data_IF_140377446899
#
_entry.id   IF_140377446899
#
_cell.length_a   1.000
_cell.length_b   1.000
_cell.length_c   1.000
_cell.angle_alpha   90.00
_cell.angle_beta   90.00
_cell.angle_gamma   90.00
#
_symmetry.space_group_name_H-M   'P 1'
#
loop_
_entity.id
_entity.type
_entity.pdbx_description
1 polymer ?
#
# COMPACT_ATOMS: atom_id res chain seq x y z
N UNK A 1 31.07 -39.13 -4.81
CA UNK A 1 31.10 -37.80 -4.75
C UNK A 1 29.55 -37.70 -4.92
N UNK A 2 28.72 -37.44 -3.98
CA UNK A 2 27.59 -37.15 -4.32
C UNK A 2 27.39 -35.71 -3.91
N UNK A 3 26.94 -34.40 -5.01
CA UNK A 3 26.32 -33.13 -5.05
C UNK A 3 25.37 -33.01 -3.88
N UNK A 4 25.74 -32.44 -3.39
CA UNK A 4 24.32 -31.99 -2.31
C UNK A 4 23.39 -30.62 -3.09
N UNK A 5 22.34 -31.56 -3.61
CA UNK A 5 21.16 -30.33 -3.80
C UNK A 5 20.63 -29.93 -2.36
N UNK A 6 21.44 -28.44 -2.05
CA UNK A 6 21.10 -27.79 -1.11
C UNK A 6 19.44 -26.90 -1.56
N UNK A 7 18.24 -27.72 -1.47
CA UNK A 7 16.95 -27.33 -1.66
C UNK A 7 17.00 -26.53 -0.21
N UNK A 8 17.21 -24.90 -0.65
CA UNK A 8 16.68 -23.70 0.23
C UNK A 8 15.29 -23.87 0.42
N UNK A 9 14.71 -24.40 1.52
CA UNK A 9 13.23 -24.41 2.09
C UNK A 9 13.16 -22.93 2.25
N UNK A 10 12.00 -22.68 1.14
CA UNK A 10 11.60 -20.98 1.59
C UNK A 10 11.46 -21.05 2.74
N UNK A 11 11.99 -19.50 3.49
CA UNK A 11 12.22 -19.35 4.76
C UNK A 11 10.19 -18.68 4.49
N UNK A 12 8.98 -19.33 5.40
CA UNK A 12 8.14 -18.65 5.14
C UNK A 12 7.81 -17.16 5.87
N UNK A 13 8.86 -16.40 6.17
CA UNK A 13 8.76 -15.24 7.07
C UNK A 13 9.32 -14.00 6.18
N UNK A 14 10.34 -14.99 4.70
CA UNK A 14 11.07 -14.15 3.92
C UNK A 14 10.28 -13.49 3.39
N UNK A 15 10.30 -12.09 3.28
CA UNK A 15 9.52 -11.04 2.44
C UNK A 15 10.08 -10.85 1.01
N UNK A 16 9.49 -10.99 0.27
CA UNK A 16 10.11 -11.06 -1.34
C UNK A 16 10.60 -9.44 -1.57
N UNK A 17 12.09 -8.69 -1.29
CA UNK A 17 12.28 -7.72 -1.90
C UNK A 17 11.84 -7.36 -3.23
N UNK A 18 11.44 -6.00 -2.77
CA UNK A 18 10.62 -5.04 -4.21
C UNK A 18 11.82 -5.68 -5.33
N UNK A 19 13.33 -5.61 -5.03
CA UNK A 19 14.43 -5.34 -5.89
C UNK A 19 14.60 -6.87 -6.23
N UNK A 20 14.21 -8.01 -5.68
CA UNK A 20 13.92 -9.21 -6.07
C UNK A 20 13.21 -9.77 -6.84
N UNK A 21 11.77 -9.03 -6.71
CA UNK A 21 10.85 -8.93 -7.72
C UNK A 21 11.18 -8.73 -9.06
N UNK A 22 12.08 -7.54 -9.12
CA UNK A 22 11.89 -6.39 -10.26
C UNK A 22 13.46 -6.78 -10.89
N UNK A 23 14.10 -7.92 -10.50
CA UNK A 23 15.36 -8.21 -11.09
C UNK A 23 15.01 -9.80 -11.78
N UNK A 24 14.15 -10.30 -11.14
CA UNK A 24 13.64 -11.77 -11.26
C UNK A 24 13.80 -12.18 -12.96
N UNK A 25 14.47 -13.38 -12.88
CA UNK A 25 15.04 -13.61 -14.62
C UNK A 25 13.81 -13.88 -15.29
N UNK A 26 13.69 -13.63 -16.67
CA UNK A 26 12.48 -15.03 -17.15
C UNK A 26 11.17 -14.25 -16.89
N UNK A 27 11.14 -12.96 -16.18
CA UNK A 27 9.70 -12.45 -16.18
C UNK A 27 9.66 -10.91 -17.04
N UNK A 28 8.75 -10.51 -17.86
CA UNK A 28 8.82 -9.47 -18.42
C UNK A 28 8.42 -8.11 -17.77
N UNK A 29 9.00 -7.45 -18.33
CA UNK A 29 8.93 -5.87 -18.04
C UNK A 29 7.28 -5.49 -17.57
N UNK A 30 6.24 -5.74 -18.51
CA UNK A 30 5.24 -5.75 -17.78
C UNK A 30 4.80 -6.49 -16.88
N UNK A 31 4.63 -7.80 -16.75
CA UNK A 31 4.03 -8.48 -15.73
C UNK A 31 5.02 -8.28 -14.85
N UNK A 32 6.45 -7.66 -14.15
CA UNK A 32 7.03 -7.09 -12.44
C UNK A 32 6.41 -5.74 -12.66
N UNK A 33 5.40 -5.06 -13.40
CA UNK A 33 5.21 -3.80 -13.05
C UNK A 33 3.79 -4.41 -12.73
N UNK A 34 3.16 -4.86 -13.40
CA UNK A 34 1.67 -5.51 -12.61
C UNK A 34 1.59 -6.03 -11.55
N UNK A 35 2.43 -6.45 -11.32
CA UNK A 35 2.63 -7.27 -9.90
C UNK A 35 3.17 -6.66 -8.77
N UNK A 36 3.68 -5.28 -9.18
CA UNK A 36 4.42 -4.47 -8.22
C UNK A 36 3.37 -3.03 -8.30
N UNK A 37 2.60 -2.73 -8.61
CA UNK A 37 1.49 -1.60 -9.02
C UNK A 37 -0.09 -2.17 -8.93
N UNK A 38 -0.21 -2.92 -10.11
CA UNK A 38 -1.94 -3.24 -9.89
C UNK A 38 -2.34 -4.53 -8.90
N UNK A 39 -1.24 -5.30 -8.65
CA UNK A 39 -1.66 -6.28 -8.25
C UNK A 39 -2.46 -7.49 -8.43
N UNK A 40 -2.84 -7.02 -9.43
CA UNK A 40 -3.91 -8.45 -10.49
C UNK A 40 -3.68 -8.52 -11.66
N UNK A 41 -3.64 -9.93 -12.20
CA UNK A 41 -2.86 -10.69 -13.23
C UNK A 41 -3.98 -10.32 -14.57
N UNK A 42 -3.21 -9.74 -15.81
CA UNK A 42 -3.65 -9.92 -16.81
C UNK A 42 -3.93 -8.58 -17.46
N UNK A 43 -4.28 -8.69 -18.65
CA UNK A 43 -3.85 -7.25 -19.41
C UNK A 43 -4.90 -6.39 -19.49
N UNK A 44 -6.12 -6.68 -19.10
CA UNK A 44 -7.74 -6.05 -19.13
C UNK A 44 -7.40 -5.04 -17.42
N UNK A 45 -6.76 -5.65 -16.75
CA UNK A 45 -6.61 -4.94 -15.23
C UNK A 45 -5.08 -3.92 -15.57
N UNK A 46 -4.66 -4.26 -16.10
CA UNK A 46 -3.25 -2.99 -16.54
C UNK A 46 -4.00 -2.05 -17.19
N UNK A 47 -4.50 -2.65 -18.23
CA UNK A 47 -5.09 -1.15 -19.17
C UNK A 47 -6.26 -0.27 -18.22
N UNK A 48 -7.38 -0.91 -17.88
CA UNK A 48 -8.34 -0.33 -16.73
C UNK A 48 -7.32 0.62 -15.68
N UNK A 49 -6.02 0.20 -14.81
CA UNK A 49 -4.93 0.96 -14.20
C UNK A 49 -4.55 1.95 -14.88
N UNK A 50 -3.83 2.05 -15.83
CA UNK A 50 -3.22 2.58 -16.96
C UNK A 50 -4.22 3.75 -17.80
N UNK A 51 -5.07 3.90 -18.17
CA UNK A 51 -6.15 4.62 -18.55
C UNK A 51 -7.04 5.24 -17.18
N UNK A 52 -6.96 5.00 -16.03
CA UNK A 52 -7.58 5.71 -15.09
C UNK A 52 -6.55 6.68 -14.53
N UNK A 53 -5.39 6.20 -14.44
CA UNK A 53 -4.37 7.18 -14.01
C UNK A 53 -4.17 7.73 -14.66
N UNK A 54 -3.75 7.77 -15.87
CA UNK A 54 -3.26 8.59 -17.09
C UNK A 54 -4.53 9.86 -17.34
N UNK A 55 -5.92 9.54 -17.05
CA UNK A 55 -7.18 10.71 -17.25
C UNK A 55 -7.61 11.16 -15.19
N UNK A 56 -6.72 10.44 -14.78
CA UNK A 56 -6.93 11.08 -13.30
C UNK A 56 -6.35 12.01 -12.23
N UNK A 57 -5.04 11.69 -12.37
CA UNK A 57 -3.99 11.44 -11.32
C UNK A 57 -3.49 12.92 -11.75
N UNK A 58 -3.49 13.82 -12.55
CA UNK A 58 -2.70 14.97 -12.59
C UNK A 58 -3.47 16.22 -12.85
N UNK A 59 -5.10 16.23 -13.14
CA UNK A 59 -5.80 16.95 -13.34
C UNK A 59 -5.86 17.98 -12.07
N UNK A 60 -5.75 18.96 -12.38
CA UNK A 60 -5.83 20.40 -11.05
C UNK A 60 -7.30 20.92 -10.95
N UNK A 61 -7.81 21.84 -9.26
CA UNK A 61 -8.60 21.60 -9.44
C UNK A 61 -9.92 21.30 -9.49
N UNK A 62 -11.13 21.71 -9.12
CA UNK A 62 -12.73 21.20 -9.50
C UNK A 62 -13.14 19.98 -10.11
N UNK A 63 -12.11 20.30 -11.56
CA UNK A 63 -12.19 19.47 -12.68
C UNK A 63 -11.72 17.99 -12.21
N UNK A 64 -10.41 18.56 -11.72
CA UNK A 64 -9.17 16.90 -11.31
C UNK A 64 -10.25 16.41 -9.78
N UNK A 65 -10.96 17.26 -9.34
CA UNK A 65 -11.50 16.47 -8.41
C UNK A 65 -12.84 15.50 -8.46
N UNK A 66 -13.44 16.19 -9.94
CA UNK A 66 -14.67 15.33 -9.83
C UNK A 66 -14.18 14.08 -10.66
N UNK A 67 -13.38 14.54 -11.76
CA UNK A 67 -12.62 12.82 -12.23
C UNK A 67 -11.97 12.12 -11.28
N UNK A 68 -11.26 12.40 -10.55
CA UNK A 68 -11.09 11.58 -9.13
C UNK A 68 -12.15 11.21 -8.75
N UNK A 69 -13.14 11.44 -8.20
CA UNK A 69 -13.87 11.07 -7.62
C UNK A 69 -15.25 10.13 -8.12
N UNK A 70 -14.69 10.08 -9.64
CA UNK A 70 -15.62 9.02 -10.90
C UNK A 70 -15.00 7.80 -10.52
N UNK A 71 -13.55 8.06 -10.88
CA UNK A 71 -13.04 7.17 -12.02
C UNK A 71 -12.26 6.48 -10.75
N UNK A 72 -11.84 6.76 -9.54
CA UNK A 72 -10.67 6.51 -8.67
C UNK A 72 -11.31 5.11 -7.79
N UNK A 73 -12.63 5.36 -7.42
CA UNK A 73 -13.83 4.11 -6.89
C UNK A 73 -13.68 3.02 -8.00
N UNK A 74 -13.54 2.89 -9.46
CA UNK A 74 -13.12 1.97 -10.81
C UNK A 74 -12.24 1.09 -9.81
N UNK A 75 -10.89 1.51 -9.65
CA UNK A 75 -10.10 0.50 -8.85
C UNK A 75 -10.00 0.01 -7.65
N UNK A 76 -10.58 0.71 -6.78
CA UNK A 76 -10.66 0.45 -5.46
C UNK A 76 -11.88 -0.95 -5.20
N UNK A 77 -11.44 -1.82 -3.81
CA UNK A 77 -12.19 -2.98 -3.58
C UNK A 77 -13.47 -2.04 -3.30
N UNK A 78 -13.54 -1.30 -2.64
CA UNK A 78 -14.56 -0.60 -2.26
C UNK A 78 -14.71 1.07 -1.93
N UNK A 79 -15.35 1.60 -2.16
CA UNK A 79 -15.66 3.11 -2.16
C UNK A 79 -17.26 3.38 -1.55
N UNK A 80 -17.40 4.54 -0.56
CA UNK A 80 -18.39 4.94 -0.15
C UNK A 80 -18.60 5.82 -0.65
N UNK A 81 -19.40 7.11 -0.07
CA UNK A 81 -19.69 8.15 -0.53
C UNK A 81 -19.29 9.45 -0.21
N UNK A 82 -19.23 10.19 -0.92
CA UNK A 82 -18.51 12.02 -0.27
C UNK A 82 -17.42 11.52 -0.68
N UNK A 83 -16.70 10.60 -1.32
CA UNK A 83 -15.05 10.31 -1.07
C UNK A 83 -14.87 11.55 -1.87
N UNK A 84 -13.39 12.38 -1.21
CA UNK A 84 -13.02 13.24 -2.08
C UNK A 84 -11.30 12.60 -2.47
N UNK A 85 -10.55 12.60 -3.59
CA UNK A 85 -8.84 12.54 -3.56
C UNK A 85 -8.57 13.57 -3.89
N UNK A 86 -7.12 14.08 -3.32
CA UNK A 86 -6.82 14.85 -3.69
C UNK A 86 -5.87 14.70 -5.16
N UNK A 87 -4.88 15.48 -5.67
CA UNK A 87 -3.71 15.31 -6.55
C UNK A 87 -3.12 14.47 -6.29
N UNK A 88 -2.30 13.54 -7.57
CA UNK A 88 -1.35 13.27 -7.02
C UNK A 88 -1.63 12.14 -6.43
N UNK A 89 -3.02 11.49 -6.09
CA UNK A 89 -2.75 10.43 -5.02
C UNK A 89 -2.27 9.37 -6.05
N UNK A 90 -1.57 8.44 -5.29
CA UNK A 90 -0.90 6.99 -5.45
C UNK A 90 -1.51 5.83 -5.40
N UNK A 91 -2.03 5.10 -6.25
CA UNK A 91 -2.98 3.99 -5.42
C UNK A 91 -1.62 2.72 -6.14
N UNK A 92 -1.49 1.74 -5.31
CA UNK A 92 -0.98 0.37 -5.64
C UNK A 92 -1.82 -0.50 -4.78
N UNK A 93 -1.64 -1.72 -5.34
CA UNK A 93 -2.86 -2.65 -5.07
C UNK A 93 -3.86 -2.31 -5.32
N UNK A 94 -4.76 -1.69 -5.82
CA UNK A 94 -6.13 -0.94 -5.27
C UNK A 94 -7.52 -1.72 -4.94
N UNK A 95 -7.33 -2.65 -5.66
CA UNK A 95 -8.31 -3.56 -4.99
C UNK A 95 -8.49 -4.49 -4.06
N UNK A 96 -7.31 -3.68 -3.39
CA UNK A 96 -7.41 -4.09 -1.52
C UNK A 96 -6.91 -3.02 -0.71
N UNK A 97 -7.44 -1.54 -1.12
CA UNK A 97 -8.06 -0.89 -0.68
C UNK A 97 -9.66 -0.57 -0.45
N UNK A 98 -10.13 -0.45 0.58
CA UNK A 98 -11.37 -0.26 0.63
C UNK A 98 -11.91 0.92 2.02
N UNK A 99 -12.33 1.99 1.12
CA UNK A 99 -12.56 3.53 1.94
C UNK A 99 -13.92 3.40 1.97
N UNK A 100 -14.04 4.24 3.46
CA UNK A 100 -15.22 4.52 3.65
C UNK A 100 -16.50 5.81 3.36
N UNK A 101 -17.15 6.07 4.07
CA UNK A 101 -18.03 7.55 3.20
C UNK A 101 -17.11 8.59 4.32
N UNK A 102 -17.68 9.58 3.40
CA UNK A 102 -17.34 11.26 3.90
C UNK A 102 -15.82 11.20 4.23
N UNK A 103 -14.68 10.25 3.75
CA UNK A 103 -13.56 10.59 3.84
C UNK A 103 -12.87 11.52 2.85
N UNK A 104 -11.69 11.96 3.45
CA UNK A 104 -10.94 12.87 2.38
C UNK A 104 -9.19 12.13 2.07
N UNK A 105 -8.83 12.07 1.22
CA UNK A 105 -7.25 11.85 0.83
C UNK A 105 -6.54 12.99 0.19
N UNK A 106 -5.93 13.75 0.96
CA UNK A 106 -5.58 14.79 0.51
C UNK A 106 -4.77 14.82 -0.57
N UNK A 107 -3.60 15.50 -0.94
CA UNK A 107 -2.61 15.52 -2.67
C UNK A 107 -1.42 15.01 -2.35
N UNK A 108 -1.48 14.16 -3.12
CA UNK A 108 0.33 13.61 -2.96
C UNK A 108 0.63 12.54 -1.92
N UNK A 109 -0.71 11.86 -1.51
CA UNK A 109 -0.93 10.40 -0.65
C UNK A 109 -0.13 9.37 -1.47
N UNK A 110 0.29 8.26 -0.84
CA UNK A 110 0.81 7.23 -1.38
C UNK A 110 -0.70 6.00 -0.68
N UNK A 111 -1.43 5.46 -0.99
CA UNK A 111 -2.08 4.60 -0.44
C UNK A 111 -1.27 2.91 -1.53
N UNK A 112 -0.39 2.21 -0.59
CA UNK A 112 0.16 1.04 -1.37
C UNK A 112 -0.47 -0.07 -0.46
N UNK A 113 -1.45 -0.91 -0.62
CA UNK A 113 -1.92 -2.12 -0.38
C UNK A 113 -1.21 -3.61 -0.67
N UNK A 114 0.03 -2.75 -0.89
CA UNK A 114 0.97 -4.36 -1.77
C UNK A 114 1.33 -5.75 -0.91
N UNK A 115 0.93 -7.03 -0.90
CA UNK A 115 1.41 -8.25 0.13
C UNK A 115 0.90 -8.87 -0.74
N UNK A 116 1.29 -10.26 -0.24
CA UNK A 116 0.96 -11.60 -0.80
C UNK A 116 -0.40 -11.94 -0.04
N UNK A 117 -0.43 -11.81 1.08
CA UNK A 117 -1.38 -12.99 2.39
C UNK A 117 -2.29 -11.35 3.10
N UNK A 118 -1.82 -10.35 2.67
CA UNK A 118 -2.39 -9.33 3.43
C UNK A 118 -3.67 -8.77 3.15
N UNK A 119 -4.85 -8.54 3.76
CA UNK A 119 -6.25 -8.24 3.08
C UNK A 119 -5.91 -6.08 2.37
N UNK A 120 -5.26 -5.92 3.04
CA UNK A 120 -4.67 -4.18 2.20
C UNK A 120 -4.91 -3.48 3.49
N UNK A 121 -6.16 -2.23 2.94
CA UNK A 121 -5.94 -1.10 3.32
C UNK A 121 -7.03 -1.18 4.09
N UNK A 122 -8.07 -0.65 4.70
CA UNK A 122 -9.37 -0.35 5.23
C UNK A 122 -8.93 1.15 5.91
N UNK A 123 -10.03 2.40 5.08
CA UNK A 123 -10.00 2.96 5.80
C UNK A 123 -11.65 3.67 6.57
N UNK A 124 -11.90 3.74 7.48
CA UNK A 124 -13.24 3.99 8.43
C UNK A 124 -14.24 5.12 7.56
N UNK A 125 -15.43 5.61 8.03
CA UNK A 125 -15.73 6.56 7.79
C UNK A 125 -15.64 7.84 8.32
N UNK A 126 -15.52 9.37 7.63
CA UNK A 126 -14.84 10.25 8.28
C UNK A 126 -13.55 10.41 8.44
N UNK A 127 -12.57 9.77 7.91
CA UNK A 127 -11.44 9.84 7.93
C UNK A 127 -10.67 10.90 7.00
N UNK A 128 -10.22 11.65 8.13
CA UNK A 128 -8.96 12.47 7.16
C UNK A 128 -7.28 12.08 7.13
N UNK A 129 -7.45 11.82 5.78
CA UNK A 129 -5.47 12.02 5.35
C UNK A 129 -4.63 12.51 4.46
N UNK A 130 -4.29 13.42 5.57
CA UNK A 130 -3.25 14.98 5.77
C UNK A 130 -2.57 14.25 4.18
N UNK A 131 -2.10 15.52 3.60
CA UNK A 131 -1.12 15.60 2.35
C UNK A 131 -0.11 14.79 3.03
N UNK A 132 0.42 14.47 1.35
CA UNK A 132 2.35 13.57 1.63
C UNK A 132 2.50 12.40 2.73
N UNK A 133 0.99 12.09 3.13
CA UNK A 133 1.14 11.23 3.68
C UNK A 133 1.20 9.33 2.77
N UNK A 134 2.02 8.77 3.92
CA UNK A 134 1.91 7.17 3.35
C UNK A 134 1.61 6.45 4.03
N UNK A 135 0.73 5.49 3.68
CA UNK A 135 0.29 4.22 4.09
C UNK A 135 0.64 2.67 3.44
N UNK A 136 1.27 2.42 3.77
CA UNK A 136 2.26 1.20 2.90
C UNK A 136 2.24 0.13 3.67
N UNK A 137 1.62 -0.57 3.06
CA UNK A 137 1.79 -2.40 2.74
C UNK A 137 2.87 -3.06 3.20
N UNK A 138 3.66 -3.73 3.88
CA UNK A 138 4.74 -4.51 3.62
C UNK A 138 4.38 -6.04 4.19
N UNK A 139 3.09 -6.83 3.46
CA UNK A 139 2.53 -8.41 4.14
C UNK A 139 1.90 -7.82 5.52
N UNK A 140 1.58 -7.02 5.86
CA UNK A 140 0.67 -6.50 7.23
C UNK A 140 -0.22 -5.65 6.51
N UNK A 141 -1.67 -5.34 7.12
CA UNK A 141 -2.78 -5.10 7.14
C UNK A 141 -2.44 -3.52 7.57
N UNK A 142 -3.23 -2.43 7.20
CA UNK A 142 -3.48 -1.10 7.63
C UNK A 142 -5.23 -0.72 7.73
N UNK A 143 -5.57 -0.59 9.37
CA UNK A 143 -6.56 -0.34 9.40
C UNK A 143 -7.12 1.25 10.53
N UNK A 144 -7.78 1.85 9.66
CA UNK A 144 -8.08 2.89 9.92
C UNK A 144 -9.63 3.20 10.58
N UNK A 145 -9.89 3.35 12.05
CA UNK A 145 -11.08 3.62 12.32
C UNK A 145 -11.72 4.75 11.75
N UNK A 146 -12.74 4.87 12.34
CA UNK A 146 -13.91 6.38 11.96
C UNK A 146 -13.79 7.39 12.69
N UNK A 147 -13.80 8.55 11.70
CA UNK A 147 -13.10 9.77 12.52
C UNK A 147 -11.58 9.56 12.91
N UNK A 148 -10.55 8.94 12.40
CA UNK A 148 -9.22 8.81 12.67
C UNK A 148 -8.85 10.09 11.68
N UNK A 149 -7.96 10.88 12.10
CA UNK A 149 -7.32 12.07 12.04
C UNK A 149 -6.16 12.05 11.64
N UNK A 150 -5.38 12.06 10.36
CA UNK A 150 -4.17 11.58 9.45
C UNK A 150 -3.24 13.46 9.77
N UNK A 151 -2.37 13.86 10.38
CA UNK A 151 -1.61 15.02 9.55
C UNK A 151 -0.89 15.12 8.57
N UNK A 152 -0.47 15.95 8.22
CA UNK A 152 0.65 15.80 6.82
C UNK A 152 1.48 15.34 7.00
N UNK A 153 2.27 14.68 5.70
CA UNK A 153 3.87 13.91 5.89
C UNK A 153 3.79 12.64 7.06
N UNK A 154 2.68 12.01 7.22
CA UNK A 154 2.94 11.15 7.98
C UNK A 154 2.96 9.63 7.39
N UNK A 155 3.87 9.12 8.10
CA UNK A 155 4.20 7.18 7.31
C UNK A 155 3.94 6.71 8.62
N UNK A 156 3.02 5.44 7.64
CA UNK A 156 2.47 3.98 8.33
C UNK A 156 3.03 3.03 7.61
N UNK A 157 3.67 2.19 8.39
CA UNK A 157 4.07 0.89 7.58
C UNK A 157 3.65 -0.39 8.39
N UNK A 158 3.11 -1.21 7.95
CA UNK A 158 2.32 -2.26 8.43
C UNK A 158 3.17 -3.68 7.81
N UNK A 159 4.40 -3.87 7.97
CA UNK A 159 5.16 -5.79 8.31
C UNK A 159 4.02 -6.50 8.98
N UNK A 160 3.52 -6.03 9.84
CA UNK A 160 2.46 -6.41 10.97
C UNK A 160 1.25 -5.77 10.92
N UNK A 161 0.16 -6.15 11.13
CA UNK A 161 -0.65 -5.13 11.30
C UNK A 161 -0.76 -4.08 12.18
N UNK A 162 -1.06 -2.86 11.73
CA UNK A 162 -1.37 -1.77 12.12
C UNK A 162 -3.02 -1.16 12.02
N UNK A 163 -3.96 -0.78 13.52
CA UNK A 163 -4.88 -0.09 13.83
C UNK A 163 -4.69 1.06 14.81
N UNK A 164 -5.41 1.97 13.75
CA UNK A 164 -4.90 3.00 14.33
C UNK A 164 -6.33 3.57 14.41
N UNK A 165 -6.74 3.66 15.81
CA UNK A 165 -8.26 3.42 16.41
C UNK A 165 -9.22 4.52 15.99
N UNK A 166 -10.59 4.44 16.34
CA UNK A 166 -11.57 5.51 16.39
C UNK A 166 -11.19 6.76 16.56
N UNK A 167 -11.13 8.11 16.18
CA UNK A 167 -11.19 9.40 16.47
C UNK A 167 -10.07 10.02 16.87
N UNK A 168 -8.68 8.80 16.39
CA UNK A 168 -7.52 9.31 16.60
C UNK A 168 -6.58 10.37 15.71
N UNK A 169 -6.02 11.40 16.60
CA UNK A 169 -5.51 12.89 16.09
C UNK A 169 -3.82 12.23 15.43
N UNK A 170 -3.58 12.36 14.92
CA UNK A 170 -1.73 12.29 14.60
C UNK A 170 -1.64 13.11 14.08
N UNK A 171 -0.58 13.90 15.08
CA UNK A 171 0.00 15.30 14.39
C UNK A 171 0.89 15.13 12.92
N UNK A 172 1.21 15.54 12.45
CA UNK A 172 2.15 15.77 11.17
C UNK A 172 3.28 15.05 11.85
N UNK A 173 4.14 14.59 10.76
CA UNK A 173 5.41 14.20 10.97
C UNK A 173 5.34 13.02 11.91
N UNK A 174 3.95 11.94 11.81
CA UNK A 174 4.14 10.81 13.04
C UNK A 174 4.36 9.86 11.66
N UNK A 175 5.34 9.09 12.58
CA UNK A 175 5.75 7.47 11.99
C UNK A 175 5.50 6.76 12.83
N UNK A 176 4.66 5.51 11.76
CA UNK A 176 3.97 4.59 12.85
C UNK A 176 4.70 3.09 11.93
N UNK A 177 4.93 2.07 12.66
CA UNK A 177 5.63 1.12 12.09
C UNK A 177 4.82 -0.19 12.83
N UNK A 178 4.46 -1.18 12.14
CA UNK A 178 4.10 -2.79 12.69
C UNK A 178 4.69 -3.75 12.36
N UNK A 179 5.64 -4.08 13.37
CA UNK A 179 6.82 -5.09 13.10
C UNK A 179 8.35 -4.44 12.59
N UNK A 180 9.20 -5.45 13.03
CA UNK A 180 10.03 -4.68 13.43
C UNK A 180 11.42 -5.92 12.85
N UNK A 181 12.56 -5.67 12.09
CA UNK A 181 13.36 -6.74 12.12
C UNK A 181 14.41 -7.27 12.94
N UNK A 182 14.13 -8.55 13.17
CA UNK A 182 14.88 -9.19 14.48
C UNK A 182 16.64 -8.49 13.92
N UNK A 183 17.18 -8.19 15.16
CA UNK A 183 18.82 -7.89 15.09
C UNK A 183 19.26 -8.41 16.54
N UNK A 184 18.85 -9.62 16.80
CA UNK A 184 19.61 -10.03 17.89
C UNK A 184 21.26 -10.42 17.54
N UNK A 185 21.27 -11.07 16.81
CA UNK A 185 22.54 -11.37 16.21
C UNK A 185 23.32 -10.74 15.43
N UNK A 186 24.13 -10.18 16.43
CA UNK A 186 25.58 -9.03 15.97
C UNK A 186 26.43 -9.44 14.36
N UNK A 187 26.52 -10.69 14.70
CA UNK A 187 27.09 -11.61 13.66
C UNK A 187 26.68 -11.28 12.10
N UNK A 188 25.34 -11.40 12.24
CA UNK A 188 24.47 -11.10 11.04
C UNK A 188 24.09 -10.02 10.19
N UNK A 189 24.29 -9.94 9.27
CA UNK A 189 22.60 -8.32 8.73
C UNK A 189 21.57 -8.33 8.91
N UNK A 190 21.16 -7.66 9.69
CA UNK A 190 19.62 -7.25 9.75
C UNK A 190 19.17 -7.82 8.50
N UNK A 191 19.56 -7.52 7.43
CA UNK A 191 18.27 -8.34 6.36
C UNK A 191 18.50 -9.69 6.22
N UNK A 192 19.57 -9.71 6.84
CA UNK A 192 19.20 -11.84 6.57
C UNK A 192 18.63 -12.55 8.05
N UNK A 193 18.20 -11.46 8.95
CA UNK A 193 17.27 -11.64 10.04
C UNK A 193 16.31 -12.05 9.46
N UNK A 194 15.75 -12.83 10.55
CA UNK A 194 13.88 -12.72 10.46
C UNK A 194 13.15 -11.47 11.10
N UNK A 195 12.17 -11.39 10.60
CA UNK A 195 11.22 -10.12 11.13
C UNK A 195 10.35 -10.63 12.40
N UNK A 196 10.24 -10.25 13.57
CA UNK A 196 9.63 -10.02 14.69
C UNK A 196 8.16 -9.56 14.45
N UNK A 197 7.37 -10.22 14.68
CA UNK A 197 5.88 -9.74 14.62
C UNK A 197 5.47 -9.66 16.07
N UNK A 198 5.17 -8.21 16.59
CA UNK A 198 4.85 -7.92 17.92
C UNK A 198 3.58 -8.16 17.69
#
# INVERSE_FOLDING_TARGET
MAGSDDVRLADPLRIERAQDQLFAPGTSSRAKYAALVVGRPGLGALLRYELIVMFAQSWPGAIGLAIRKALYPLLLGSCGRNVVFGQHVVLRHPHKIHVGSNVVVDDNCLLDAKGERNRGIRIGDGVFIGRNTILSCKDGDIDLGDGANLGFNCEVFSASRVIIGRNVLMAAYSYVIGGDHDFSDPTRAVLEQSRTSA
#
